data_IF_733583857242
#
_entry.id   IF_733583857242
#
_cell.length_a   1.000
_cell.length_b   1.000
_cell.length_c   1.000
_cell.angle_alpha   90.00
_cell.angle_beta   90.00
_cell.angle_gamma   90.00
#
_symmetry.space_group_name_H-M   'P 1'
#
loop_
_entity.id
_entity.type
_entity.pdbx_description
1 polymer ?
#
# COMPACT_ATOMS: atom_id res chain seq x y z
N UNK A 1 -9.45 -59.52 -53.57
CA UNK A 1 -8.90 -59.77 -52.22
C UNK A 1 -7.48 -59.34 -52.46
N UNK A 2 -7.56 -58.00 -51.62
CA UNK A 2 -6.78 -56.93 -51.29
C UNK A 2 -6.66 -56.88 -50.01
N UNK A 3 -5.32 -56.99 -49.34
CA UNK A 3 -4.80 -57.13 -47.80
C UNK A 3 -5.15 -55.76 -46.98
N UNK A 4 -5.95 -55.60 -45.94
CA UNK A 4 -6.26 -54.41 -45.56
C UNK A 4 -5.11 -53.76 -44.08
N UNK A 5 -4.73 -53.46 -43.95
CA UNK A 5 -3.35 -53.35 -42.91
C UNK A 5 -3.83 -52.80 -41.44
N UNK A 6 -2.94 -52.98 -40.23
CA UNK A 6 -4.11 -52.34 -39.12
C UNK A 6 -3.30 -50.84 -39.11
N UNK A 7 -4.43 -50.35 -39.08
CA UNK A 7 -4.19 -48.57 -38.37
C UNK A 7 -3.94 -48.63 -37.11
N UNK A 8 -2.66 -47.77 -37.01
CA UNK A 8 -2.33 -47.44 -35.44
C UNK A 8 -2.90 -46.80 -34.38
N UNK A 9 -3.56 -47.33 -33.25
CA UNK A 9 -4.21 -46.28 -32.25
C UNK A 9 -3.76 -45.25 -32.58
N UNK A 10 -4.24 -43.71 -32.18
CA UNK A 10 -4.46 -42.38 -31.88
C UNK A 10 -4.59 -42.70 -30.55
N UNK A 11 -3.37 -42.46 -29.51
CA UNK A 11 -3.95 -42.27 -27.95
C UNK A 11 -3.98 -40.59 -27.77
N UNK A 12 -5.36 -40.25 -27.80
CA UNK A 12 -5.61 -39.08 -27.25
C UNK A 12 -5.05 -38.62 -25.98
N UNK A 13 -3.83 -37.62 -25.92
CA UNK A 13 -3.43 -36.79 -24.63
C UNK A 13 -5.01 -36.92 -23.80
N UNK A 14 -5.41 -37.03 -23.06
CA UNK A 14 -5.77 -36.82 -22.16
C UNK A 14 -5.16 -35.74 -21.17
N UNK A 15 -5.43 -34.59 -21.12
CA UNK A 15 -4.74 -33.05 -21.27
C UNK A 15 -5.60 -32.71 -19.68
N UNK A 16 -5.69 -33.32 -18.26
CA UNK A 16 -5.96 -33.21 -16.96
C UNK A 16 -4.94 -32.02 -16.67
N UNK A 17 -6.30 -30.88 -16.47
CA UNK A 17 -5.42 -29.86 -15.97
C UNK A 17 -5.19 -30.19 -14.28
N UNK A 18 -3.43 -29.56 -14.40
CA UNK A 18 -2.51 -30.04 -13.31
C UNK A 18 -3.16 -29.04 -11.92
N UNK A 19 -4.43 -28.33 -12.04
CA UNK A 19 -5.18 -27.36 -10.66
C UNK A 19 -6.31 -28.24 -10.19
N UNK A 20 -6.16 -29.54 -9.47
CA UNK A 20 -7.37 -30.12 -8.61
C UNK A 20 -8.16 -28.98 -8.41
N UNK A 21 -9.77 -29.94 -8.36
CA UNK A 21 -11.28 -28.68 -8.10
C UNK A 21 -10.67 -27.85 -6.65
N UNK A 22 -10.33 -28.86 -5.82
CA UNK A 22 -9.31 -28.85 -4.30
C UNK A 22 -8.53 -27.27 -4.61
N UNK A 23 -7.64 -26.82 -5.35
CA UNK A 23 -6.69 -25.84 -5.02
C UNK A 23 -7.57 -25.04 -5.42
N UNK A 24 -8.20 -24.82 -6.47
CA UNK A 24 -9.60 -23.69 -7.19
C UNK A 24 -10.40 -23.74 -5.69
N UNK A 25 -10.79 -24.74 -4.77
CA UNK A 25 -11.73 -24.11 -3.72
C UNK A 25 -11.10 -23.13 -2.69
N UNK A 26 -9.27 -23.49 -2.52
CA UNK A 26 -8.51 -22.73 -1.94
C UNK A 26 -8.26 -21.39 -2.07
N UNK A 27 -8.57 -21.12 -3.67
CA UNK A 27 -8.59 -19.78 -4.00
C UNK A 27 -10.22 -19.24 -4.15
N UNK A 28 -10.90 -19.74 -3.94
CA UNK A 28 -12.30 -19.33 -3.69
C UNK A 28 -13.06 -19.02 -2.67
N UNK A 29 -12.25 -19.50 -1.58
CA UNK A 29 -12.43 -18.85 -0.18
C UNK A 29 -13.30 -17.27 -0.40
N UNK A 30 -14.33 -17.26 -0.47
CA UNK A 30 -14.57 -15.42 0.18
C UNK A 30 -13.62 -15.23 1.48
N UNK A 31 -12.77 -13.93 1.02
CA UNK A 31 -12.02 -13.47 2.04
C UNK A 31 -12.98 -12.88 3.29
N UNK A 32 -12.01 -14.35 4.32
CA UNK A 32 -12.84 -14.60 5.68
C UNK A 32 -12.55 -13.15 6.13
N UNK A 33 -13.83 -12.58 6.25
CA UNK A 33 -13.53 -10.86 6.64
C UNK A 33 -12.35 -10.90 8.32
N UNK A 34 -11.68 -10.26 7.72
CA UNK A 34 -10.32 -9.45 8.58
C UNK A 34 -11.08 -8.56 9.41
N UNK A 35 -11.76 -8.69 10.30
CA UNK A 35 -12.50 -7.89 11.10
C UNK A 35 -11.88 -6.31 11.09
N UNK A 36 -12.73 -5.30 10.32
CA UNK A 36 -11.68 -3.60 10.48
C UNK A 36 -11.36 -3.45 11.50
N UNK A 37 -11.73 -3.78 13.05
CA UNK A 37 -10.88 -3.22 14.12
C UNK A 37 -9.39 -4.29 14.34
N UNK A 38 -9.14 -5.84 13.49
CA UNK A 38 -8.04 -5.78 13.03
C UNK A 38 -6.81 -5.16 12.49
N UNK A 39 -7.65 -4.56 11.38
CA UNK A 39 -6.99 -4.16 10.62
C UNK A 39 -6.37 -2.81 11.04
N UNK A 40 -7.30 -1.86 11.92
CA UNK A 40 -7.10 -0.97 12.58
C UNK A 40 -6.14 -1.14 13.84
N UNK A 41 -6.30 -2.07 14.68
CA UNK A 41 -5.26 -2.36 15.72
C UNK A 41 -3.49 -2.43 14.79
N UNK A 42 -3.73 -3.24 13.44
CA UNK A 42 -2.58 -3.49 12.93
C UNK A 42 -1.79 -1.95 12.48
N UNK A 43 -2.65 -1.17 11.68
CA UNK A 43 -2.66 -0.27 11.35
C UNK A 43 -1.84 0.78 12.37
N UNK A 44 -2.03 0.89 13.89
CA UNK A 44 -1.92 1.26 15.00
C UNK A 44 -0.52 1.42 15.49
N UNK A 45 -0.27 -0.21 15.90
CA UNK A 45 1.09 -0.98 16.49
C UNK A 45 1.60 -0.84 14.84
N UNK A 46 1.67 -1.11 13.62
CA UNK A 46 2.70 -0.66 12.50
C UNK A 46 2.95 0.96 12.67
N UNK A 47 2.29 1.25 12.90
CA UNK A 47 2.33 3.14 13.51
C UNK A 47 3.82 3.59 14.63
N UNK A 48 3.02 2.79 15.36
CA UNK A 48 3.88 3.22 16.74
C UNK A 48 5.07 2.06 16.92
N UNK A 49 5.41 1.45 16.24
CA UNK A 49 6.38 0.22 15.86
C UNK A 49 7.30 0.89 15.02
N UNK A 50 7.07 1.68 13.89
CA UNK A 50 8.01 2.38 12.87
C UNK A 50 8.40 3.72 13.63
N UNK A 51 7.55 4.21 14.44
CA UNK A 51 7.83 5.36 15.65
C UNK A 51 8.87 5.24 16.43
N UNK A 52 8.80 3.92 17.13
CA UNK A 52 10.00 3.24 18.03
C UNK A 52 10.91 2.82 17.71
N UNK A 53 10.77 2.18 16.37
CA UNK A 53 12.24 1.43 15.77
C UNK A 53 13.20 2.79 14.85
N UNK A 54 12.45 3.78 14.40
CA UNK A 54 13.04 5.02 14.08
C UNK A 54 13.91 6.04 15.19
N UNK A 55 12.92 5.52 16.20
CA UNK A 55 13.76 6.14 17.59
C UNK A 55 15.03 5.83 18.27
N UNK A 56 14.65 4.43 18.05
CA UNK A 56 16.08 3.92 18.58
C UNK A 56 17.23 3.97 17.02
N UNK A 57 16.76 4.06 16.21
CA UNK A 57 17.68 4.17 14.94
C UNK A 57 18.44 5.53 15.44
N UNK A 58 17.80 6.66 15.64
CA UNK A 58 18.01 8.07 15.48
C UNK A 58 19.36 8.41 17.32
N UNK A 59 18.39 7.31 18.27
CA UNK A 59 19.00 7.41 19.72
C UNK A 59 20.26 7.21 19.14
N UNK A 60 20.46 5.96 18.65
CA UNK A 60 21.74 4.99 18.30
C UNK A 60 22.88 5.98 17.61
N UNK A 61 22.09 6.64 16.78
CA UNK A 61 23.34 7.72 16.00
C UNK A 61 23.43 8.11 16.47
N UNK A 62 22.68 9.33 17.52
CA UNK A 62 23.47 10.42 18.00
C UNK A 62 24.39 9.73 19.55
N UNK A 63 24.07 8.72 19.75
CA UNK A 63 25.31 7.80 20.66
C UNK A 63 26.18 8.11 20.05
N UNK A 64 26.48 7.29 18.80
CA UNK A 64 28.00 7.12 18.17
C UNK A 64 28.10 8.44 18.29
N UNK A 65 27.74 9.48 17.47
CA UNK A 65 27.92 10.89 17.30
C UNK A 65 28.79 11.42 18.50
N UNK A 66 28.39 11.00 20.03
CA UNK A 66 28.48 11.80 20.96
C UNK A 66 29.80 11.48 21.43
N UNK A 67 29.78 9.47 21.41
CA UNK A 67 31.34 9.45 21.79
C UNK A 67 32.41 9.38 20.60
N UNK A 68 32.18 9.76 19.53
CA UNK A 68 33.36 10.31 18.27
C UNK A 68 33.74 11.21 18.84
N UNK A 69 32.89 12.57 18.94
CA UNK A 69 33.62 14.02 19.83
C UNK A 69 33.85 14.09 20.79
N UNK A 70 33.93 12.76 21.92
CA UNK A 70 34.50 13.00 23.09
C UNK A 70 36.38 12.23 22.74
N UNK A 71 36.60 11.82 21.57
CA UNK A 71 37.36 11.00 21.44
C UNK A 71 38.05 11.59 20.51
N UNK A 72 37.98 12.48 19.45
CA UNK A 72 38.38 13.55 18.49
C UNK A 72 38.06 14.79 18.68
N UNK A 73 37.95 15.71 19.33
CA UNK A 73 37.42 16.92 19.32
C UNK A 73 37.98 17.64 17.97
N UNK A 74 39.07 17.28 16.95
CA UNK A 74 39.21 17.91 15.91
C UNK A 74 38.92 17.23 14.79
N UNK A 75 38.11 16.30 14.54
CA UNK A 75 37.45 15.50 13.82
C UNK A 75 35.94 16.22 13.08
N UNK A 76 35.78 16.37 11.90
CA UNK A 76 34.63 16.42 11.39
C UNK A 76 33.56 15.69 11.62
N UNK A 77 32.85 15.66 12.80
CA UNK A 77 31.28 14.83 13.03
C UNK A 77 30.21 15.37 12.56
N UNK A 78 29.22 14.02 12.24
CA UNK A 78 28.05 14.75 11.68
C UNK A 78 27.11 15.12 13.01
N UNK A 79 26.06 16.35 12.32
CA UNK A 79 25.71 16.76 13.08
C UNK A 79 24.15 16.00 14.31
N UNK A 80 24.34 16.24 15.28
CA UNK A 80 22.59 15.26 16.08
C UNK A 80 21.87 15.29 15.33
N UNK A 81 20.97 14.53 14.86
CA UNK A 81 19.90 13.72 14.43
C UNK A 81 18.58 14.47 15.65
N UNK A 82 18.05 15.83 14.79
CA UNK A 82 16.62 16.14 15.53
C UNK A 82 15.20 15.55 15.84
N UNK A 83 14.47 15.88 16.26
CA UNK A 83 13.06 15.27 16.77
C UNK A 83 12.41 15.09 15.45
N UNK A 84 12.80 16.54 14.65
CA UNK A 84 12.13 16.73 12.82
C UNK A 84 12.71 15.89 12.34
N UNK A 85 13.97 15.36 11.93
CA UNK A 85 14.41 14.35 11.28
C UNK A 85 14.14 12.80 11.63
N UNK A 86 13.92 12.85 12.97
CA UNK A 86 13.20 11.24 13.31
C UNK A 86 11.79 11.39 12.84
N UNK A 87 11.10 12.21 13.05
CA UNK A 87 9.80 12.32 12.17
C UNK A 87 9.73 12.13 10.63
N UNK A 88 10.48 13.20 9.95
CA UNK A 88 10.91 13.21 8.56
C UNK A 88 11.36 11.56 8.31
N UNK A 89 12.02 10.63 9.30
CA UNK A 89 12.39 9.33 8.82
C UNK A 89 11.51 8.61 9.09
N UNK A 90 10.55 8.45 9.94
CA UNK A 90 9.19 7.52 10.06
C UNK A 90 7.92 7.68 9.09
N UNK A 91 8.15 9.17 8.38
CA UNK A 91 7.47 9.23 7.39
C UNK A 91 7.87 9.50 6.13
N UNK A 92 8.94 9.01 5.60
CA UNK A 92 9.44 8.79 4.84
C UNK A 92 9.32 6.87 4.10
N UNK A 93 9.89 6.18 5.48
CA UNK A 93 9.11 4.61 5.73
C UNK A 93 7.97 4.62 5.59
N UNK A 94 7.05 5.09 6.20
CA UNK A 94 5.35 4.93 6.28
C UNK A 94 4.83 4.88 4.55
N UNK A 95 5.68 6.21 4.18
CA UNK A 95 5.47 6.52 2.55
C UNK A 95 5.56 5.03 1.91
N UNK A 96 7.07 4.79 2.08
CA UNK A 96 7.26 3.58 1.35
C UNK A 96 6.51 1.98 1.29
N UNK A 97 6.09 1.82 2.37
CA UNK A 97 5.32 0.94 2.76
C UNK A 97 3.91 1.60 2.29
N UNK A 98 3.36 2.53 2.11
CA UNK A 98 2.03 2.69 1.66
C UNK A 98 1.97 2.72 0.06
N UNK A 99 3.15 3.02 -0.33
CA UNK A 99 3.48 3.13 -1.85
C UNK A 99 3.62 1.65 -2.35
N UNK A 100 4.03 0.57 -1.90
CA UNK A 100 4.02 -0.73 -2.06
C UNK A 100 3.02 -1.48 -2.14
N UNK A 101 2.21 -1.38 -0.76
CA UNK A 101 0.86 -1.99 -0.48
C UNK A 101 -0.24 -1.23 -1.64
N UNK A 102 0.27 -0.07 -2.15
CA UNK A 102 -0.89 0.70 -3.07
C UNK A 102 -0.40 0.56 -4.46
N UNK A 103 0.86 0.05 -4.62
CA UNK A 103 0.78 -0.49 -6.10
C UNK A 103 0.33 -1.64 -6.41
N UNK A 104 0.83 -2.43 -5.26
CA UNK A 104 -0.05 -3.89 -5.61
C UNK A 104 -1.49 -3.74 -5.37
N UNK A 105 -2.25 -3.20 -4.56
CA UNK A 105 -3.59 -3.50 -4.37
C UNK A 105 -4.59 -2.45 -5.56
N UNK A 106 -3.50 -1.43 -6.60
CA UNK A 106 -4.23 -0.29 -7.33
C UNK A 106 -3.94 -1.86 -8.79
N UNK A 107 -2.86 -2.86 -8.79
CA UNK A 107 -2.87 -3.77 -9.71
C UNK A 107 -4.12 -4.69 -9.50
N UNK A 108 -4.03 -5.30 -8.64
CA UNK A 108 -5.26 -6.19 -8.36
C UNK A 108 -6.70 -5.67 -8.34
N UNK A 109 -7.02 -4.78 -7.88
CA UNK A 109 -8.04 -3.68 -7.95
C UNK A 109 -8.75 -3.54 -9.91
N UNK A 110 -7.04 -2.97 -10.47
CA UNK A 110 -7.39 -2.84 -11.87
C UNK A 110 -7.40 -3.83 -12.86
N UNK A 111 -6.78 -5.12 -12.51
CA UNK A 111 -7.28 -6.36 -13.45
C UNK A 111 -8.37 -6.42 -14.14
N UNK A 112 -8.59 -6.62 -15.30
CA UNK A 112 -9.26 -7.15 -16.24
C UNK A 112 -10.14 -5.61 -16.67
N UNK A 113 -10.09 -4.71 -16.46
CA UNK A 113 -10.29 -3.16 -16.28
C UNK A 113 -9.68 -2.37 -17.59
N UNK A 114 -9.99 -1.30 -18.63
CA UNK A 114 -9.63 -0.75 -19.22
C UNK A 114 -8.39 0.01 -18.46
N UNK A 115 -7.02 0.38 -19.61
CA UNK A 115 -6.09 1.01 -18.87
C UNK A 115 -6.51 2.42 -18.59
N UNK A 116 -6.37 3.10 -17.23
CA UNK A 116 -6.75 3.79 -17.14
C UNK A 116 -5.97 5.16 -17.38
N UNK A 117 -6.46 5.68 -19.06
CA UNK A 117 -5.76 7.24 -19.42
C UNK A 117 -5.78 7.88 -19.27
N UNK A 118 -7.02 9.06 -18.63
CA UNK A 118 -7.23 9.82 -18.13
C UNK A 118 -7.26 10.07 -16.45
N UNK A 119 -6.92 11.31 -15.92
CA UNK A 119 -6.96 11.98 -14.56
C UNK A 119 -8.16 11.28 -13.81
N UNK A 120 -9.16 12.19 -14.70
CA UNK A 120 -10.50 11.96 -14.37
C UNK A 120 -11.14 10.54 -13.73
N UNK A 121 -10.57 9.08 -14.89
CA UNK A 121 -10.72 8.11 -14.45
C UNK A 121 -9.65 7.43 -13.22
N UNK A 122 -8.57 7.90 -13.15
CA UNK A 122 -7.89 7.54 -12.36
C UNK A 122 -8.28 7.42 -10.72
N UNK A 123 -8.87 9.47 -10.95
CA UNK A 123 -9.49 9.72 -9.50
C UNK A 123 -10.75 8.92 -9.56
N UNK A 124 -11.56 8.39 -10.07
CA UNK A 124 -13.23 7.53 -10.21
C UNK A 124 -12.91 6.63 -9.27
N UNK A 125 -11.60 5.74 -10.14
CA UNK A 125 -10.94 4.33 -9.49
C UNK A 125 -10.75 4.62 -7.97
N UNK A 126 -9.70 5.84 -7.72
CA UNK A 126 -9.66 5.95 -6.37
C UNK A 126 -10.26 5.65 -5.53
N UNK A 127 -11.50 7.02 -5.54
CA UNK A 127 -12.91 7.40 -4.63
C UNK A 127 -13.38 6.25 -4.86
N UNK A 128 -13.78 4.86 -5.53
CA UNK A 128 -15.01 4.14 -5.85
C UNK A 128 -14.78 3.26 -5.35
N UNK A 129 -13.27 2.36 -6.15
CA UNK A 129 -12.84 0.89 -6.25
C UNK A 129 -11.94 0.89 -5.20
N UNK A 130 -10.63 1.61 -5.03
CA UNK A 130 -9.55 1.80 -4.18
C UNK A 130 -10.23 2.13 -2.22
N UNK A 131 -10.59 3.36 -2.44
CA UNK A 131 -10.87 3.30 -1.47
C UNK A 131 -12.47 2.45 -0.21
N UNK A 132 -13.36 2.04 -1.51
CA UNK A 132 -14.52 0.93 -1.06
C UNK A 132 -13.69 -0.67 -0.52
N UNK A 133 -12.54 -0.87 -1.25
CA UNK A 133 -12.17 -1.97 -1.44
C UNK A 133 -10.78 -2.02 0.13
N UNK A 134 -10.83 -0.24 0.67
CA UNK A 134 -9.65 -1.09 1.53
C UNK A 134 -10.38 -0.28 2.90
N UNK A 135 -11.40 0.56 3.32
CA UNK A 135 -12.30 1.32 4.17
C UNK A 135 -13.64 0.65 4.41
N UNK A 136 -14.09 0.46 3.34
CA UNK A 136 -15.61 -0.10 2.98
C UNK A 136 -16.43 0.52 3.31
N UNK A 137 -16.21 2.08 2.47
CA UNK A 137 -17.07 3.46 2.47
C UNK A 137 -16.60 3.69 1.11
N UNK A 138 -17.41 4.99 0.89
CA UNK A 138 -16.73 6.08 -0.20
C UNK A 138 -16.50 7.13 0.36
N UNK A 139 -15.52 7.98 -0.46
CA UNK A 139 -15.42 8.99 -0.01
C UNK A 139 -16.48 10.35 0.12
N UNK A 140 -16.47 10.83 1.23
CA UNK A 140 -17.55 11.52 2.01
C UNK A 140 -17.46 12.69 0.86
N UNK A 141 -16.33 13.72 0.30
CA UNK A 141 -16.71 15.11 -0.65
C UNK A 141 -15.08 14.53 -1.28
N UNK A 142 -15.57 14.64 -2.73
CA UNK A 142 -14.53 15.49 -3.45
C UNK A 142 -14.53 16.53 -4.42
N UNK A 143 -13.28 17.53 -4.21
CA UNK A 143 -13.54 18.72 -4.55
C UNK A 143 -12.37 18.91 -5.64
N UNK A 144 -12.97 19.36 -6.93
CA UNK A 144 -12.11 20.14 -7.78
C UNK A 144 -11.60 21.18 -8.23
N UNK A 145 -10.46 21.21 -8.65
CA UNK A 145 -10.21 22.89 -9.49
C UNK A 145 -9.83 22.44 -11.08
N UNK A 146 -10.41 23.12 -11.72
CA UNK A 146 -9.85 24.09 -12.94
C UNK A 146 -8.32 23.73 -13.67
N UNK A 147 -7.60 24.11 -12.18
CA UNK A 147 -5.84 23.42 -12.42
C UNK A 147 -5.72 22.11 -12.28
N UNK A 148 -6.59 21.03 -12.23
CA UNK A 148 -6.68 19.66 -12.05
C UNK A 148 -6.18 19.16 -10.87
N UNK A 149 -6.57 20.05 -9.99
CA UNK A 149 -6.14 19.47 -8.82
C UNK A 149 -7.65 19.12 -7.92
N UNK A 150 -7.37 17.84 -7.11
CA UNK A 150 -8.21 17.08 -6.92
C UNK A 150 -8.56 16.81 -5.54
N UNK A 151 -9.10 17.29 -4.17
CA UNK A 151 -8.79 17.31 -2.95
C UNK A 151 -10.48 16.14 -2.78
N UNK A 152 -9.83 15.18 -1.73
CA UNK A 152 -10.90 14.00 -0.90
C UNK A 152 -10.64 14.30 0.66
N UNK A 153 -11.66 14.17 0.64
CA UNK A 153 -12.27 14.57 2.27
C UNK A 153 -12.37 13.43 3.12
N UNK A 154 -12.11 12.87 3.81
CA UNK A 154 -12.77 11.98 4.65
C UNK A 154 -13.38 12.28 5.81
N UNK A 155 -14.30 12.26 6.53
CA UNK A 155 -14.72 12.38 7.37
C UNK A 155 -14.64 12.08 8.88
N UNK A 156 -14.60 11.00 8.83
CA UNK A 156 -15.05 9.42 9.46
C UNK A 156 -14.08 8.25 8.93
N UNK A 157 -12.52 8.41 8.71
CA UNK A 157 -10.95 7.41 9.22
C UNK A 157 -11.53 6.81 10.37
N UNK A 158 -12.03 5.75 10.59
CA UNK A 158 -12.38 4.69 11.67
C UNK A 158 -10.75 3.93 12.53
N UNK A 159 -9.91 3.68 11.38
CA UNK A 159 -8.62 3.83 11.88
C UNK A 159 -7.40 4.35 12.43
N UNK A 160 -7.88 6.31 11.43
CA UNK A 160 -6.98 6.88 12.10
C UNK A 160 -7.85 7.33 13.56
N UNK A 161 -9.05 7.00 13.65
CA UNK A 161 -10.00 7.51 15.30
C UNK A 161 -8.99 6.81 16.18
N UNK A 162 -8.73 5.74 15.92
CA UNK A 162 -7.58 4.57 16.80
C UNK A 162 -6.29 5.21 17.35
N UNK A 163 -5.69 5.56 16.47
CA UNK A 163 -4.49 5.82 16.29
C UNK A 163 -4.17 7.44 17.04
N UNK A 164 -5.68 8.44 17.23
CA UNK A 164 -5.76 9.84 17.64
C UNK A 164 -5.34 10.06 18.78
N UNK A 165 -4.32 9.76 19.71
CA UNK A 165 -4.03 10.40 20.87
C UNK A 165 -5.01 12.11 20.77
N UNK A 166 -5.82 12.76 21.20
CA UNK A 166 -6.14 13.57 21.02
C UNK A 166 -6.34 15.27 19.76
N UNK A 167 -7.23 15.00 18.76
CA UNK A 167 -7.66 15.79 17.85
C UNK A 167 -8.60 15.37 17.18
N UNK A 168 -9.71 16.03 16.86
CA UNK A 168 -10.48 16.10 15.83
C UNK A 168 -10.30 16.89 14.46
N UNK A 169 -9.44 15.78 13.98
CA UNK A 169 -9.41 16.60 12.47
C UNK A 169 -9.56 15.62 11.25
N UNK A 170 -10.15 16.18 10.44
CA UNK A 170 -10.94 15.48 9.22
C UNK A 170 -9.68 15.07 8.47
N UNK A 171 -9.33 14.07 7.75
CA UNK A 171 -8.25 13.54 6.94
C UNK A 171 -8.31 14.38 5.63
N UNK A 172 -7.16 15.04 5.26
CA UNK A 172 -7.78 15.50 3.81
C UNK A 172 -6.64 15.16 2.67
N UNK A 173 -6.94 14.35 1.39
CA UNK A 173 -6.10 13.51 1.03
C UNK A 173 -6.21 14.65 -0.50
N UNK A 174 -4.99 15.22 -0.14
CA UNK A 174 -4.76 16.28 -2.22
C UNK A 174 -3.93 15.38 -2.79
N UNK A 175 -4.39 15.35 -4.33
CA UNK A 175 -3.68 14.70 -5.66
C UNK A 175 -3.86 15.68 -6.70
N UNK A 176 -2.61 15.75 -7.10
CA UNK A 176 -2.15 16.63 -7.81
C UNK A 176 -2.26 15.94 -8.90
N UNK A 177 -2.71 16.10 -10.15
CA UNK A 177 -2.68 15.65 -11.37
C UNK A 177 -1.08 14.78 -11.99
N UNK A 178 -0.19 16.27 -11.80
CA UNK A 178 1.22 15.71 -12.11
C UNK A 178 1.94 14.97 -11.37
N UNK A 179 1.37 14.63 -10.66
CA UNK A 179 2.61 13.09 -9.50
C UNK A 179 1.86 11.88 -9.62
N UNK A 180 1.01 11.68 -10.76
CA UNK A 180 0.71 10.10 -11.06
C UNK A 180 1.40 9.68 -12.27
N UNK A 181 2.55 10.32 -12.76
CA UNK A 181 3.61 9.93 -13.71
C UNK A 181 4.45 8.97 -13.12
N UNK A 182 4.19 7.90 -12.63
CA UNK A 182 5.31 7.06 -12.33
C UNK A 182 5.56 6.41 -13.79
N UNK A 183 6.62 7.25 -14.00
CA UNK A 183 7.69 7.05 -15.36
C UNK A 183 7.75 5.35 -15.57
N UNK A 184 7.51 5.04 -16.39
CA UNK A 184 8.15 3.40 -16.91
C UNK A 184 9.27 3.40 -17.24
#
# INVERSE_FOLDING_TARGET
>A
MEYAAPSLGASTPSTVPLATTAARSWTEKPPAMVDYACCALLFTEMANALQASTAYKTQRANDIVAELQQQDPGAYVPPLLTTSDQADMANSRMEELGRHVGANLTEKLGQGKPRMNDTLERVKFVCKDLWSAVWDKQIDNLRTNHRGVFVLQDHSLKTLAAVRSADKGNAFVAMVGHMLSLTH
#
